data_IF_009629554869
#
_entry.id   IF_009629554869
#
_cell.length_a   1.000
_cell.length_b   1.000
_cell.length_c   1.000
_cell.angle_alpha   90.00
_cell.angle_beta   90.00
_cell.angle_gamma   90.00
#
_symmetry.space_group_name_H-M   'P 1'
#
loop_
_entity.id
_entity.type
_entity.pdbx_description
1 polymer ?
#
# COMPACT_ATOMS: atom_id res chain seq x y z
N UNK A 1 -20.68 -22.95 -2.47
CA UNK A 1 -19.43 -22.49 -3.57
C UNK A 1 -19.37 -21.59 -4.22
N UNK A 2 -19.17 -20.33 -3.59
CA UNK A 2 -19.14 -19.07 -3.97
C UNK A 2 -17.57 -19.08 -4.81
N UNK A 3 -17.01 -18.43 -5.94
CA UNK A 3 -16.22 -18.25 -6.05
C UNK A 3 -15.70 -16.76 -5.63
N UNK A 4 -14.36 -16.72 -5.59
CA UNK A 4 -13.95 -15.47 -5.07
C UNK A 4 -14.60 -13.97 -6.03
N UNK A 5 -14.36 -13.07 -5.87
CA UNK A 5 -14.68 -11.49 -6.71
C UNK A 5 -12.97 -11.80 -7.28
N UNK A 6 -13.14 -11.74 -8.62
CA UNK A 6 -11.96 -11.57 -9.53
C UNK A 6 -11.83 -10.14 -9.18
N UNK A 7 -10.32 -9.80 -8.41
CA UNK A 7 -10.34 -8.50 -9.01
C UNK A 7 -9.66 -8.89 -10.25
N UNK A 8 -9.31 -7.69 -11.05
CA UNK A 8 -9.13 -7.55 -12.43
C UNK A 8 -9.80 -7.94 -13.35
N UNK A 9 -10.78 -7.05 -13.67
CA UNK A 9 -11.70 -6.95 -14.82
C UNK A 9 -11.20 -5.45 -15.05
N UNK A 10 -10.29 -6.06 -16.39
CA UNK A 10 -9.72 -4.99 -17.77
C UNK A 10 -10.85 -3.97 -18.28
N UNK A 11 -12.20 -4.60 -18.01
CA UNK A 11 -13.73 -3.12 -18.46
C UNK A 11 -14.03 -2.64 -17.54
N UNK A 12 -13.53 -2.87 -16.16
CA UNK A 12 -13.97 -1.77 -14.85
C UNK A 12 -13.76 -0.19 -14.98
N UNK A 13 -12.21 -0.13 -15.67
CA UNK A 13 -11.50 1.19 -15.40
C UNK A 13 -10.94 1.53 -14.03
N UNK A 14 -11.04 0.11 -13.47
CA UNK A 14 -9.94 0.26 -12.05
C UNK A 14 -8.57 0.24 -11.93
N UNK A 15 -8.49 1.39 -11.59
CA UNK A 15 -6.57 1.40 -11.08
C UNK A 15 -6.32 1.37 -9.97
N UNK A 16 -5.12 1.21 -9.55
CA UNK A 16 -4.49 1.43 -8.21
C UNK A 16 -4.40 2.89 -7.68
N UNK A 17 -3.93 3.84 -8.24
CA UNK A 17 -4.44 4.95 -8.27
C UNK A 17 -5.70 5.36 -8.14
N UNK A 18 -6.73 4.78 -8.60
CA UNK A 18 -7.88 5.26 -8.64
C UNK A 18 -8.63 4.27 -7.24
N UNK A 19 -8.20 3.33 -6.61
CA UNK A 19 -8.49 2.89 -5.36
C UNK A 19 -7.93 3.26 -4.56
N UNK A 20 -6.53 3.64 -4.39
CA UNK A 20 -5.93 4.99 -3.31
C UNK A 20 -6.56 6.09 -2.90
N UNK A 21 -7.00 6.64 -4.31
CA UNK A 21 -8.16 8.14 -3.94
C UNK A 21 -9.16 7.57 -3.62
N UNK A 22 -10.48 6.75 -3.43
CA UNK A 22 -11.52 6.16 -3.02
C UNK A 22 -11.31 6.00 -1.94
N UNK A 23 -9.97 5.21 -1.11
CA UNK A 23 -9.58 4.76 -0.01
C UNK A 23 -9.20 6.70 1.21
N UNK A 24 -8.94 7.00 0.30
CA UNK A 24 -8.35 8.30 0.44
C UNK A 24 -9.42 9.34 1.36
N UNK A 25 -10.69 9.44 0.39
CA UNK A 25 -11.71 9.84 0.35
C UNK A 25 -12.39 9.44 1.66
N UNK A 26 -12.50 8.23 1.87
CA UNK A 26 -12.97 7.27 3.14
C UNK A 26 -12.45 7.84 4.44
N UNK A 27 -11.10 7.80 4.05
CA UNK A 27 -9.81 8.25 5.25
C UNK A 27 -10.45 9.96 5.71
N UNK A 28 -10.60 10.39 4.43
CA UNK A 28 -10.68 12.10 4.47
C UNK A 28 -12.53 12.23 5.00
N UNK A 29 -13.44 11.53 4.45
CA UNK A 29 -14.37 11.48 5.46
C UNK A 29 -14.85 10.80 6.86
N UNK A 30 -14.38 9.99 7.46
CA UNK A 30 -14.28 9.24 8.82
C UNK A 30 -13.66 10.75 9.71
N UNK A 31 -12.73 11.24 8.97
CA UNK A 31 -11.42 11.88 9.94
C UNK A 31 -11.88 13.51 10.14
N UNK A 32 -13.40 13.83 9.45
CA UNK A 32 -14.06 15.38 9.20
C UNK A 32 -15.19 14.56 9.98
N UNK A 33 -15.56 13.45 10.02
CA UNK A 33 -16.98 13.20 10.95
C UNK A 33 -16.99 12.77 12.58
N UNK A 34 -15.36 12.22 12.48
CA UNK A 34 -14.82 12.33 14.07
C UNK A 34 -15.71 11.02 14.22
N UNK A 35 -15.08 10.30 15.81
CA UNK A 35 -15.36 9.01 16.20
C UNK A 35 -14.67 7.97 15.58
N UNK A 36 -14.12 8.14 14.86
CA UNK A 36 -13.57 6.70 14.41
C UNK A 36 -12.22 6.73 13.76
N UNK A 37 -11.59 7.28 14.87
CA UNK A 37 -9.61 7.28 14.87
C UNK A 37 -9.25 6.22 13.97
N UNK A 38 -9.38 4.81 14.46
CA UNK A 38 -9.10 3.49 13.85
C UNK A 38 -9.09 3.71 12.95
N UNK A 39 -10.09 4.19 12.15
CA UNK A 39 -10.61 3.76 10.59
C UNK A 39 -9.83 4.47 9.77
N UNK A 40 -9.50 5.93 10.49
CA UNK A 40 -9.12 6.75 9.68
C UNK A 40 -7.33 6.03 9.40
N UNK A 41 -6.96 5.61 10.23
CA UNK A 41 -5.31 4.90 10.47
C UNK A 41 -5.58 3.94 9.65
N UNK A 42 -6.83 3.20 9.36
CA UNK A 42 -6.75 2.06 8.52
C UNK A 42 -6.86 2.34 6.98
N UNK A 43 -7.78 2.97 6.83
CA UNK A 43 -7.79 3.73 5.11
C UNK A 43 -7.32 4.26 5.30
N UNK A 44 -6.30 5.41 5.66
CA UNK A 44 -4.76 5.50 5.29
C UNK A 44 -3.75 4.67 5.11
N UNK A 45 -3.88 3.51 5.68
CA UNK A 45 -3.00 2.56 5.47
C UNK A 45 -2.94 1.79 4.22
N UNK A 46 -4.25 1.60 3.84
CA UNK A 46 -5.11 0.95 2.88
C UNK A 46 -4.65 1.96 1.34
N UNK A 47 -5.05 3.08 1.74
CA UNK A 47 -4.79 4.54 0.45
C UNK A 47 -3.33 4.14 0.24
N UNK A 48 -2.33 4.08 1.59
CA UNK A 48 -1.10 4.42 1.03
C UNK A 48 -0.18 3.09 0.57
N UNK A 49 -0.97 1.56 0.82
CA UNK A 49 -0.55 0.52 -0.38
C UNK A 49 -1.04 0.94 -1.61
N UNK A 50 -1.95 1.25 -2.28
CA UNK A 50 -2.38 1.42 -3.09
C UNK A 50 -1.84 2.42 -4.30
N UNK A 51 -1.00 3.78 -3.53
CA UNK A 51 -0.08 4.30 -4.26
C UNK A 51 1.19 3.82 -3.73
N UNK A 52 1.84 3.33 -3.49
CA UNK A 52 2.93 2.49 -3.52
C UNK A 52 3.05 1.75 -4.62
N UNK A 53 1.54 0.57 -4.93
CA UNK A 53 1.88 -0.36 -5.58
C UNK A 53 1.79 0.64 -7.16
N UNK A 54 0.96 1.35 -6.70
CA UNK A 54 0.74 2.10 -8.77
C UNK A 54 1.99 2.41 -8.65
N UNK A 55 2.72 2.98 -8.14
CA UNK A 55 3.91 3.37 -8.20
C UNK A 55 5.65 2.00 -8.58
N UNK A 56 5.05 1.17 -7.72
CA UNK A 56 6.25 0.05 -7.90
C UNK A 56 5.93 -0.80 -9.62
N UNK A 57 4.75 -0.58 -9.60
CA UNK A 57 4.48 -1.98 -10.68
C UNK A 57 3.64 -1.47 -12.17
N UNK A 58 3.95 -1.40 -13.20
CA UNK A 58 5.28 -2.45 -13.22
C UNK A 58 6.54 -1.88 -13.06
N UNK A 59 7.35 -3.02 -12.87
CA UNK A 59 8.31 -3.50 -12.99
C UNK A 59 8.91 -4.68 -13.59
N UNK A 60 10.44 -4.48 -13.82
CA UNK A 60 11.21 -5.81 -14.69
C UNK A 60 12.50 -6.27 -13.37
N UNK A 61 12.02 -7.77 -13.04
CA UNK A 61 13.34 -8.15 -12.16
C UNK A 61 13.66 -8.83 -13.08
N UNK A 62 14.99 -9.66 -12.78
CA UNK A 62 15.96 -10.75 -13.29
C UNK A 62 16.43 -11.61 -12.06
N UNK A 63 15.84 -12.67 -13.61
CA UNK A 63 16.43 -14.03 -13.10
C UNK A 63 17.15 -14.85 -14.04
N UNK A 64 18.52 -14.77 -13.45
CA UNK A 64 19.65 -15.37 -14.14
C UNK A 64 20.25 -13.78 -15.66
N UNK A 65 20.03 -14.50 -16.69
CA UNK A 65 20.18 -13.44 -17.97
C UNK A 65 18.81 -13.11 -18.30
N UNK A 66 17.70 -13.38 -17.53
CA UNK A 66 16.30 -13.22 -18.40
C UNK A 66 15.99 -12.02 -17.45
N UNK A 67 15.06 -10.97 -18.44
CA UNK A 67 14.56 -10.21 -17.47
C UNK A 67 12.82 -10.24 -17.75
N UNK A 68 12.32 -10.26 -16.59
CA UNK A 68 10.59 -10.53 -16.19
C UNK A 68 10.28 -9.32 -15.67
N UNK A 69 9.09 -8.89 -16.54
CA UNK A 69 7.95 -7.55 -16.49
C UNK A 69 6.87 -8.48 -15.22
N UNK A 70 6.74 -7.81 -13.86
CA UNK A 70 6.21 -7.90 -13.09
C UNK A 70 4.73 -6.74 -13.00
N UNK A 71 3.79 -7.13 -12.86
CA UNK A 71 2.50 -6.50 -12.60
C UNK A 71 2.24 -6.04 -11.22
N UNK A 72 2.60 -6.98 -10.54
CA UNK A 72 1.48 -6.75 -9.17
C UNK A 72 2.40 -7.39 -7.96
N UNK A 73 2.49 -7.13 -6.89
CA UNK A 73 2.89 -7.30 -5.47
C UNK A 73 2.92 -9.00 -5.38
N UNK A 74 1.66 -9.44 -5.88
CA UNK A 74 1.63 -10.71 -5.66
C UNK A 74 2.38 -11.83 -6.48
N UNK A 75 2.63 -11.16 -7.84
CA UNK A 75 3.58 -11.93 -8.99
C UNK A 75 4.96 -11.96 -8.83
N UNK A 76 5.48 -10.56 -8.21
CA UNK A 76 6.43 -10.22 -7.18
C UNK A 76 6.92 -11.19 -6.13
N UNK A 77 5.65 -11.22 -5.45
CA UNK A 77 6.06 -12.26 -4.35
C UNK A 77 6.12 -13.66 -4.72
N UNK A 78 5.52 -14.12 -5.26
CA UNK A 78 5.75 -15.21 -5.83
C UNK A 78 6.97 -15.76 -6.85
N UNK A 79 7.41 -14.57 -7.46
CA UNK A 79 8.77 -14.87 -8.23
C UNK A 79 10.09 -15.08 -7.29
N UNK A 80 9.70 -14.09 -6.16
CA UNK A 80 10.58 -14.07 -4.94
C UNK A 80 10.87 -15.08 -4.56
N UNK A 81 9.76 -15.69 -3.87
CA UNK A 81 9.64 -16.77 -2.81
C UNK A 81 10.36 -18.03 -4.03
N UNK A 82 9.75 -18.15 -5.16
CA UNK A 82 10.25 -19.27 -5.89
C UNK A 82 11.61 -19.13 -6.13
N UNK A 83 12.59 -17.92 -6.76
CA UNK A 83 13.71 -18.09 -7.17
C UNK A 83 14.66 -17.91 -5.80
N UNK A 84 14.04 -17.47 -4.65
CA UNK A 84 14.97 -17.76 -3.41
C UNK A 84 14.68 -18.83 -2.50
N UNK A 85 13.99 -19.82 -3.10
CA UNK A 85 12.99 -21.13 -2.29
C UNK A 85 13.04 -20.21 -0.60
N UNK A 86 12.41 -19.18 -0.75
CA UNK A 86 11.86 -18.45 0.91
C UNK A 86 10.01 -18.38 0.64
N UNK A 87 9.36 -18.02 2.16
CA UNK A 87 8.29 -18.04 2.54
C UNK A 87 7.75 -16.29 3.11
N UNK A 88 8.15 -15.88 1.95
CA UNK A 88 8.00 -14.19 2.77
C UNK A 88 6.01 -13.98 2.32
N UNK A 89 5.70 -13.41 3.26
CA UNK A 89 4.54 -12.32 2.75
C UNK A 89 4.41 -11.70 2.35
N UNK A 90 3.40 -11.12 1.50
CA UNK A 90 2.84 -9.88 0.68
C UNK A 90 3.68 -8.31 1.43
N UNK A 91 3.18 -8.89 3.09
CA UNK A 91 3.84 -7.75 3.74
C UNK A 91 4.92 -7.34 3.98
N UNK A 92 5.58 -8.66 4.25
CA UNK A 92 7.16 -8.73 4.21
C UNK A 92 7.96 -7.83 3.00
N UNK A 93 7.41 -8.65 1.63
CA UNK A 93 7.89 -8.33 0.04
C UNK A 93 7.65 -6.88 0.51
N UNK A 94 6.36 -5.93 0.46
CA UNK A 94 6.25 -4.68 0.44
C UNK A 94 7.18 -4.17 1.39
N UNK A 95 7.47 -4.34 2.31
CA UNK A 95 8.37 -3.42 3.50
C UNK A 95 9.77 -3.20 2.97
N UNK A 96 10.22 -4.83 2.13
CA UNK A 96 11.55 -5.13 1.47
C UNK A 96 11.27 -4.07 0.39
N UNK A 97 10.88 -3.88 -0.47
CA UNK A 97 10.32 -3.05 -1.91
C UNK A 97 10.39 -1.58 -1.34
N UNK A 98 9.42 -1.55 -0.50
CA UNK A 98 9.79 0.18 -0.03
C UNK A 98 11.11 0.60 0.40
N UNK A 99 11.81 -0.25 1.44
CA UNK A 99 13.00 0.07 1.81
C UNK A 99 14.17 0.52 0.92
N UNK A 100 13.72 -0.51 -0.15
CA UNK A 100 15.03 -0.23 -1.42
C UNK A 100 14.65 0.27 -2.23
N UNK A 101 13.45 0.86 -2.65
CA UNK A 101 12.98 2.09 -4.13
C UNK A 101 12.68 3.14 -3.37
N UNK A 102 11.61 3.21 -2.35
CA UNK A 102 11.14 4.49 -1.77
C UNK A 102 11.73 4.85 -0.31
N UNK A 103 13.15 4.67 -0.21
CA UNK A 103 13.84 5.07 1.56
C UNK A 103 13.06 6.48 1.87
N UNK A 104 12.79 7.02 0.87
CA UNK A 104 12.00 8.86 1.18
C UNK A 104 10.93 8.52 2.28
N UNK A 105 10.29 7.20 2.14
CA UNK A 105 8.62 7.45 2.71
C UNK A 105 8.37 6.15 3.13
N UNK A 106 9.83 5.70 4.03
CA UNK A 106 10.00 4.22 4.58
C UNK A 106 9.08 4.47 6.30
N UNK A 107 9.65 5.42 6.70
CA UNK A 107 9.45 5.97 7.85
C UNK A 107 7.78 6.43 8.20
N UNK A 108 7.30 6.99 7.08
CA UNK A 108 5.63 7.13 7.02
C UNK A 108 4.55 6.13 6.50
N UNK A 109 5.87 5.26 5.70
CA UNK A 109 4.90 3.76 5.09
C UNK A 109 4.72 2.68 6.66
N UNK A 110 6.33 2.66 7.38
CA UNK A 110 6.56 1.88 8.78
C UNK A 110 5.43 2.31 9.68
N UNK A 111 5.10 3.86 10.05
CA UNK A 111 4.11 4.47 11.15
C UNK A 111 3.27 4.24 10.31
N UNK A 112 2.29 3.87 9.20
CA UNK A 112 1.11 3.81 9.00
C UNK A 112 0.79 2.20 8.95
N UNK A 113 1.77 1.24 8.96
CA UNK A 113 1.89 -0.25 8.97
C UNK A 113 1.61 -0.50 10.70
N UNK A 114 2.41 -0.06 11.44
CA UNK A 114 2.54 -0.39 12.75
C UNK A 114 0.93 0.06 13.61
N UNK A 115 0.75 1.54 12.92
CA UNK A 115 -0.85 1.92 13.82
C UNK A 115 -1.87 1.34 13.72
N UNK A 116 -1.61 0.88 11.91
CA UNK A 116 -3.33 -0.41 11.37
C UNK A 116 -2.88 -1.20 12.39
N UNK A 117 -2.27 -2.17 12.41
CA UNK A 117 -2.17 -3.38 12.73
C UNK A 117 -3.14 -3.24 14.83
N UNK A 118 -2.24 -2.18 14.98
CA UNK A 118 -2.33 -2.14 16.28
C UNK A 118 -3.74 -1.23 16.67
N UNK A 119 -4.30 -0.77 15.41
CA UNK A 119 -5.74 -0.17 15.41
C UNK A 119 -6.97 -1.29 15.25
N UNK A 120 -6.24 -2.69 13.82
CA UNK A 120 -7.46 -3.44 13.86
C UNK A 120 -7.44 -4.34 14.93
N UNK A 121 -6.18 -4.94 15.59
CA UNK A 121 -6.09 -5.99 16.40
C UNK A 121 -5.68 -5.81 17.46
N UNK A 122 -5.17 -4.73 18.13
CA UNK A 122 -5.17 -4.25 19.65
C UNK A 122 -5.92 -3.36 20.24
N UNK A 123 -6.30 -2.12 20.08
CA UNK A 123 -7.22 -1.66 20.37
C UNK A 123 -8.09 -0.72 19.40
N UNK A 124 -9.48 -0.48 19.29
CA UNK A 124 -10.34 0.38 18.39
C UNK A 124 -9.81 2.00 18.91
N UNK A 125 -9.62 2.51 20.15
CA UNK A 125 -9.57 3.32 20.69
C UNK A 125 -8.31 4.16 20.53
N UNK A 126 -7.83 4.33 19.23
CA UNK A 126 -7.67 5.91 19.03
C UNK A 126 -7.84 6.93 18.90
N UNK A 127 -6.21 7.65 19.65
CA UNK A 127 -6.34 9.01 19.88
C UNK A 127 -6.58 9.86 18.47
N UNK A 128 -6.72 10.93 18.59
CA UNK A 128 -6.82 12.00 17.84
C UNK A 128 -5.86 12.61 16.66
N UNK A 129 -4.74 12.47 17.75
CA UNK A 129 -3.47 12.80 17.40
C UNK A 129 -2.74 11.49 16.31
N UNK A 130 -3.16 10.35 16.71
CA UNK A 130 -2.80 9.33 15.76
C UNK A 130 -3.35 9.11 14.33
N UNK A 131 -4.78 9.73 14.50
CA UNK A 131 -5.58 9.35 13.29
C UNK A 131 -4.87 10.74 12.09
N UNK A 132 -4.47 11.95 13.15
CA UNK A 132 -4.27 13.58 12.08
C UNK A 132 -2.39 12.44 11.79
N UNK A 133 -1.82 12.20 12.70
CA UNK A 133 -0.25 11.74 11.79
C UNK A 133 -0.13 10.52 11.02
N UNK A 134 -1.50 9.69 10.84
CA UNK A 134 -1.73 8.84 9.81
C UNK A 134 -2.11 9.31 8.31
N UNK A 135 -3.02 10.60 8.72
CA UNK A 135 -3.81 11.36 7.29
C UNK A 135 -1.85 12.30 6.58
N UNK A 136 -0.77 12.51 7.61
CA UNK A 136 0.03 13.27 7.30
C UNK A 136 1.09 12.62 6.81
N UNK A 137 0.91 11.10 7.25
CA UNK A 137 2.13 9.73 6.31
C UNK A 137 1.43 9.33 4.77
N UNK A 138 0.38 9.54 5.22
CA UNK A 138 -0.79 9.09 3.18
C UNK A 138 -0.07 10.30 2.71
N UNK A 139 -0.25 11.53 2.66
CA UNK A 139 -0.06 12.78 2.02
C UNK A 139 1.21 12.75 1.55
N UNK A 140 2.39 12.17 2.63
CA UNK A 140 3.86 12.46 2.29
C UNK A 140 3.89 11.16 1.07
N UNK A 141 3.28 10.51 1.66
CA UNK A 141 3.46 8.75 0.19
C UNK A 141 2.63 9.28 -1.05
N UNK A 142 1.75 9.90 -1.07
CA UNK A 142 1.06 10.17 -2.07
C UNK A 142 1.62 11.01 -2.86
N UNK A 143 2.54 12.58 -2.50
CA UNK A 143 2.97 13.27 -2.89
C UNK A 143 4.57 12.41 -3.87
N UNK A 144 5.40 11.75 -3.08
CA UNK A 144 6.05 10.92 -2.98
C UNK A 144 5.88 10.39 -4.45
N UNK A 145 5.12 9.32 -4.84
CA UNK A 145 4.80 8.78 -5.76
C UNK A 145 4.11 9.57 -6.97
N UNK A 146 3.89 10.57 -7.06
CA UNK A 146 3.17 11.06 -7.74
C UNK A 146 4.17 12.26 -8.78
N UNK A 147 5.55 12.25 -7.78
CA UNK A 147 6.65 13.43 -8.01
C UNK A 147 7.07 12.24 -9.10
N UNK A 148 7.22 10.95 -8.35
CA UNK A 148 7.91 10.10 -9.46
C UNK A 148 7.78 9.72 -10.72
N UNK A 149 6.18 9.60 -10.47
CA UNK A 149 5.28 9.43 -11.74
C UNK A 149 5.37 10.13 -13.03
N UNK A 150 6.10 11.48 -12.18
CA UNK A 150 6.67 13.04 -13.43
C UNK A 150 7.48 12.82 -14.32
N UNK A 151 8.46 11.76 -13.12
CA UNK A 151 9.80 12.19 -13.82
C UNK A 151 10.09 11.04 -14.55
N UNK A 152 9.64 9.65 -15.04
CA UNK A 152 9.82 8.79 -16.02
C UNK A 152 9.31 9.45 -17.35
#
# INVERSE_FOLDING_TARGET
>A
MDTPLGLDDPASGYTKQGHALHNEQVCDYLAKHGGFSDWVVTTAFYSAIHWIEDYLFPCVVKDGEKEIEVHSLESYTDFYNTSYGLKKSNHAIRGMLVRDRCAAILSNYSSLYDNCMTARYADYRKDMKTATKARRCLAAIKEFCLQQATKG
#
